data_IF_077742304293
#
_entry.id   IF_077742304293
#
_cell.length_a   1.000
_cell.length_b   1.000
_cell.length_c   1.000
_cell.angle_alpha   90.00
_cell.angle_beta   90.00
_cell.angle_gamma   90.00
#
_symmetry.space_group_name_H-M   'P 1'
#
loop_
_entity.id
_entity.type
_entity.pdbx_description
1 polymer ?
#
# COMPACT_ATOMS: atom_id res chain seq x y z
N UNK A 1 -18.75 17.35 -17.71
CA UNK A 1 -18.47 16.28 -17.24
C UNK A 1 -17.32 16.42 -16.55
N UNK A 2 -17.26 15.51 -15.25
CA UNK A 2 -15.86 14.86 -14.65
C UNK A 2 -14.92 13.93 -15.42
N UNK A 3 -13.89 14.45 -15.27
CA UNK A 3 -13.13 12.94 -16.65
C UNK A 3 -13.10 12.15 -15.96
N UNK A 4 -12.93 10.79 -17.10
CA UNK A 4 -12.86 9.29 -16.60
C UNK A 4 -12.01 8.68 -15.25
N UNK A 5 -10.56 9.85 -15.11
CA UNK A 5 -10.03 9.39 -14.00
C UNK A 5 -10.55 10.14 -12.63
N UNK A 6 -11.30 11.47 -12.21
CA UNK A 6 -12.09 11.50 -11.12
C UNK A 6 -12.87 10.61 -10.81
N UNK A 7 -13.84 10.36 -11.76
CA UNK A 7 -15.02 9.16 -11.61
C UNK A 7 -14.14 8.48 -11.47
N UNK A 8 -13.33 7.57 -11.62
CA UNK A 8 -12.83 6.20 -10.91
C UNK A 8 -12.05 6.08 -9.90
N UNK A 9 -11.44 7.81 -9.17
CA UNK A 9 -10.89 7.60 -7.88
C UNK A 9 -12.00 8.03 -7.12
N UNK A 10 -13.13 8.65 -7.39
CA UNK A 10 -14.44 8.85 -6.37
C UNK A 10 -15.25 7.59 -6.30
N UNK A 11 -15.14 6.59 -7.24
CA UNK A 11 -15.69 4.90 -7.18
C UNK A 11 -14.51 4.23 -6.31
N UNK A 12 -13.52 4.43 -6.28
CA UNK A 12 -12.56 3.97 -5.39
C UNK A 12 -12.63 4.52 -4.23
N UNK A 13 -12.89 5.86 -3.77
CA UNK A 13 -13.17 6.18 -2.64
C UNK A 13 -13.93 5.68 -2.04
N UNK A 14 -15.11 5.43 -2.59
CA UNK A 14 -17.07 4.95 -2.26
C UNK A 14 -16.54 3.53 -1.91
N UNK A 15 -15.80 2.46 -2.51
CA UNK A 15 -15.65 1.39 -2.09
C UNK A 15 -14.94 1.28 -1.17
N UNK A 16 -13.96 1.88 -0.91
CA UNK A 16 -12.59 1.86 0.39
C UNK A 16 -13.52 2.00 1.69
N UNK A 17 -14.43 3.58 1.64
CA UNK A 17 -15.71 3.75 2.48
C UNK A 17 -16.72 2.88 2.94
N UNK A 18 -16.58 2.00 2.28
CA UNK A 18 -17.95 1.23 2.22
C UNK A 18 -17.64 -0.03 2.87
N UNK A 19 -15.90 -0.55 2.82
CA UNK A 19 -15.65 -1.68 3.42
C UNK A 19 -15.06 -1.23 4.86
N UNK A 20 -14.98 -0.15 5.45
CA UNK A 20 -15.01 0.21 6.40
C UNK A 20 -16.22 -0.09 7.46
N UNK A 21 -17.49 -0.02 7.12
CA UNK A 21 -18.61 -0.02 7.42
C UNK A 21 -18.99 -1.55 7.30
N UNK A 22 -18.53 -2.23 7.25
CA UNK A 22 -19.16 -3.76 7.19
C UNK A 22 -18.65 -4.36 8.72
N UNK A 23 -19.53 -5.07 9.09
CA UNK A 23 -19.51 -5.28 10.56
C UNK A 23 -19.48 -6.95 10.12
N UNK A 24 -19.26 -8.00 11.14
CA UNK A 24 -18.95 -9.31 11.03
C UNK A 24 -17.88 -9.65 10.05
N UNK A 25 -16.91 -8.88 9.55
CA UNK A 25 -16.31 -9.21 8.73
C UNK A 25 -14.85 -10.22 9.09
N UNK A 26 -14.66 -11.69 8.39
CA UNK A 26 -13.81 -12.06 8.75
C UNK A 26 -12.31 -12.01 8.78
N UNK A 27 -11.41 -13.31 8.67
CA UNK A 27 -10.05 -12.82 8.40
C UNK A 27 -9.65 -12.77 7.04
N UNK A 28 -10.31 -13.27 5.96
CA UNK A 28 -10.41 -13.85 4.50
C UNK A 28 -10.61 -12.00 4.04
N UNK A 29 -12.12 -11.79 4.45
CA UNK A 29 -12.34 -10.78 4.01
C UNK A 29 -11.71 -9.25 4.47
N UNK A 30 -11.08 -9.29 5.62
CA UNK A 30 -10.44 -8.23 6.29
C UNK A 30 -9.24 -8.36 5.15
N UNK A 31 -8.10 -9.38 4.72
CA UNK A 31 -7.16 -9.74 3.59
C UNK A 31 -7.87 -9.25 2.36
N UNK A 32 -8.62 -9.43 1.92
CA UNK A 32 -9.24 -8.98 0.70
C UNK A 32 -9.65 -7.26 0.68
N UNK A 33 -9.94 -7.07 1.66
CA UNK A 33 -10.40 -5.36 2.14
C UNK A 33 -8.97 -4.51 2.20
N UNK A 34 -7.37 -5.19 2.47
CA UNK A 34 -6.37 -4.62 2.65
C UNK A 34 -5.43 -4.30 1.38
N UNK A 35 -5.82 -6.15 0.25
CA UNK A 35 -4.97 -6.11 -0.52
C UNK A 35 -5.93 -4.67 -1.87
N UNK A 36 -7.18 -5.00 -1.35
CA UNK A 36 -7.83 -3.69 -2.25
C UNK A 36 -7.14 -2.49 -2.26
N UNK A 37 -7.35 -1.78 -0.60
CA UNK A 37 -6.79 -0.79 -0.32
C UNK A 37 -5.39 -0.35 -1.19
N UNK A 38 -4.39 -1.10 -0.98
CA UNK A 38 -3.11 -1.18 -1.55
C UNK A 38 -2.90 -1.02 -3.28
N UNK A 39 -4.21 -2.01 -3.74
CA UNK A 39 -3.47 -1.49 -5.16
C UNK A 39 -4.75 -0.06 -5.48
N UNK A 40 -5.16 0.34 -4.79
CA UNK A 40 -6.10 1.41 -5.07
C UNK A 40 -4.62 2.60 -4.69
N UNK A 41 -4.40 2.78 -4.23
CA UNK A 41 -3.17 3.44 -3.86
C UNK A 41 -2.21 3.29 -4.67
N UNK A 42 -1.68 1.98 -5.00
CA UNK A 42 -0.59 1.97 -6.69
C UNK A 42 -1.39 2.68 -7.34
N UNK A 43 -2.20 2.43 -8.02
CA UNK A 43 -2.62 3.11 -8.76
C UNK A 43 -3.04 4.54 -8.99
N UNK A 44 -2.91 5.06 -8.31
CA UNK A 44 -2.77 6.76 -7.81
C UNK A 44 -1.27 7.05 -7.64
N UNK A 45 -0.66 6.23 -6.89
CA UNK A 45 0.89 7.00 -7.35
C UNK A 45 1.48 6.65 -8.73
N UNK A 46 1.07 5.39 -9.37
CA UNK A 46 1.41 4.88 -10.49
C UNK A 46 0.69 6.29 -11.50
N UNK A 47 -0.44 6.84 -11.23
CA UNK A 47 -0.55 7.96 -12.53
C UNK A 47 -0.01 9.24 -12.05
N UNK A 48 0.71 9.25 -10.62
CA UNK A 48 1.50 10.68 -9.92
C UNK A 48 2.59 10.87 -10.88
N UNK A 49 3.23 9.36 -10.69
CA UNK A 49 4.58 9.11 -11.36
C UNK A 49 4.53 9.45 -13.06
N UNK A 50 2.98 9.18 -13.74
CA UNK A 50 3.16 9.52 -15.00
C UNK A 50 2.85 11.15 -15.15
N UNK A 51 2.37 11.78 -14.23
CA UNK A 51 3.00 12.98 -14.02
C UNK A 51 4.16 13.63 -14.01
N UNK A 52 4.37 12.97 -13.09
CA UNK A 52 5.74 13.39 -12.26
C UNK A 52 6.99 13.38 -13.74
N UNK A 53 6.89 12.31 -14.27
CA UNK A 53 8.08 11.98 -15.35
C UNK A 53 7.85 12.59 -17.15
N UNK A 54 6.87 13.60 -16.79
CA UNK A 54 6.33 14.37 -17.74
C UNK A 54 6.82 15.81 -17.67
N UNK A 55 7.97 16.56 -18.11
CA UNK A 55 8.00 17.95 -17.77
C UNK A 55 7.26 18.73 -18.72
N UNK A 56 6.77 18.34 -19.65
CA UNK A 56 5.54 19.14 -20.52
C UNK A 56 4.69 19.45 -19.34
N UNK A 57 4.03 18.56 -18.74
CA UNK A 57 2.74 18.54 -17.86
C UNK A 57 3.11 19.04 -16.92
N UNK A 58 4.46 19.01 -15.99
CA UNK A 58 5.09 19.68 -14.54
C UNK A 58 5.01 21.10 -15.06
N UNK A 59 5.74 21.54 -16.25
CA UNK A 59 6.03 23.18 -16.77
C UNK A 59 4.61 23.81 -16.75
N UNK A 60 3.33 23.14 -16.75
CA UNK A 60 1.94 24.15 -16.27
C UNK A 60 1.59 24.33 -15.04
N UNK A 61 2.74 24.37 -13.90
CA UNK A 61 2.33 24.51 -12.60
C UNK A 61 3.39 25.30 -12.19
N UNK A 62 2.85 26.18 -11.07
CA UNK A 62 3.75 27.34 -10.81
C UNK A 62 4.91 26.73 -9.95
N UNK A 63 5.74 27.15 -8.98
CA UNK A 63 6.27 26.86 -7.87
C UNK A 63 5.76 26.39 -6.72
N UNK A 64 4.51 27.30 -6.23
CA UNK A 64 3.49 27.74 -5.10
C UNK A 64 2.71 26.22 -5.31
N UNK A 65 1.61 25.88 -6.20
CA UNK A 65 1.62 24.76 -6.62
C UNK A 65 2.46 23.51 -6.63
N UNK A 66 3.56 23.32 -6.94
CA UNK A 66 4.52 22.07 -6.86
C UNK A 66 5.21 22.14 -5.40
N UNK A 67 5.45 23.01 -4.93
CA UNK A 67 5.37 23.00 -3.20
C UNK A 67 4.31 22.30 -2.57
N UNK A 68 3.37 22.79 -2.97
CA UNK A 68 2.17 22.74 -1.80
C UNK A 68 1.89 21.09 -2.48
N UNK A 69 1.91 20.23 -3.66
CA UNK A 69 1.87 19.12 -4.14
C UNK A 69 3.00 18.14 -3.41
N UNK A 70 3.91 18.53 -3.29
CA UNK A 70 5.40 17.78 -2.37
C UNK A 70 5.02 18.07 -0.98
N UNK A 71 4.76 19.10 -0.54
CA UNK A 71 4.11 18.91 1.43
C UNK A 71 2.90 17.65 1.34
N UNK A 72 1.91 18.05 0.60
CA UNK A 72 1.27 17.67 1.15
C UNK A 72 1.20 15.45 0.55
N UNK A 73 1.99 15.25 -0.47
CA UNK A 73 2.21 13.67 -0.69
C UNK A 73 3.59 13.40 0.34
N UNK A 74 4.18 14.10 0.27
CA UNK A 74 5.31 13.88 1.16
C UNK A 74 4.79 13.48 3.25
N UNK A 75 3.59 14.47 3.61
CA UNK A 75 2.39 14.04 4.78
C UNK A 75 2.22 12.70 4.29
N UNK A 76 1.74 12.22 3.25
CA UNK A 76 1.27 11.78 3.40
C UNK A 76 1.78 10.07 3.30
N UNK A 77 2.83 10.34 2.67
CA UNK A 77 3.92 8.90 2.53
C UNK A 77 4.40 9.16 3.87
N UNK A 78 5.24 10.05 4.51
CA UNK A 78 5.30 9.95 5.98
C UNK A 78 4.82 8.93 6.50
N UNK A 79 3.42 9.18 6.77
CA UNK A 79 2.67 8.15 8.02
C UNK A 79 2.76 6.71 7.40
N UNK A 80 2.23 6.82 5.74
CA UNK A 80 2.31 5.08 5.21
C UNK A 80 3.57 4.61 5.59
N UNK A 81 4.77 5.06 5.75
CA UNK A 81 5.90 4.61 5.70
C UNK A 81 6.60 3.79 6.89
N UNK A 82 6.40 5.08 7.92
CA UNK A 82 5.71 4.64 9.21
C UNK A 82 5.65 3.74 9.84
N UNK A 83 4.25 3.86 9.15
CA UNK A 83 2.75 2.79 9.81
C UNK A 83 3.95 0.98 9.42
N UNK A 84 4.12 0.84 8.00
CA UNK A 84 4.64 -0.28 7.08
C UNK A 84 5.76 -0.56 7.58
N UNK A 85 6.82 0.14 8.47
CA UNK A 85 8.13 -0.40 9.10
C UNK A 85 7.46 -0.94 10.16
N UNK A 86 6.49 -0.22 11.13
CA UNK A 86 6.12 -0.89 12.52
C UNK A 86 5.44 -2.28 12.02
N UNK A 87 4.54 -2.54 10.80
CA UNK A 87 3.56 -3.97 11.09
C UNK A 87 4.41 -4.90 10.26
N UNK A 88 5.82 -4.68 8.91
CA UNK A 88 5.78 -5.83 8.73
C UNK A 88 7.01 -5.51 9.28
N UNK A 89 7.98 -4.96 9.56
CA UNK A 89 9.20 -5.30 10.50
C UNK A 89 8.85 -6.20 11.57
N UNK A 90 7.57 -6.11 12.55
CA UNK A 90 6.97 -6.99 13.68
C UNK A 90 6.77 -8.37 13.26
N UNK A 91 6.12 -8.09 11.83
CA UNK A 91 5.57 -9.42 11.41
C UNK A 91 6.66 -10.30 10.87
N UNK A 92 7.67 -9.82 10.50
CA UNK A 92 8.74 -10.50 9.76
C UNK A 92 9.40 -10.63 10.85
N UNK A 93 9.79 -10.11 12.10
CA UNK A 93 10.61 -10.42 13.40
C UNK A 93 10.33 -11.87 13.61
N UNK A 94 8.69 -11.67 14.05
CA UNK A 94 7.58 -12.63 14.46
C UNK A 94 7.78 -14.05 13.57
N UNK A 95 7.90 -13.81 12.07
CA UNK A 95 8.08 -15.47 11.28
C UNK A 95 9.65 -15.76 11.38
N UNK A 96 10.14 -14.91 11.60
CA UNK A 96 11.74 -15.49 11.78
C UNK A 96 11.84 -16.28 12.87
N UNK A 97 11.52 -15.64 14.49
CA UNK A 97 11.76 -16.36 15.39
C UNK A 97 10.75 -17.59 15.28
N UNK A 98 9.69 -17.71 14.64
CA UNK A 98 9.23 -18.88 14.18
C UNK A 98 10.22 -19.77 13.64
N UNK A 99 10.25 -19.67 12.22
CA UNK A 99 11.31 -20.40 11.60
C UNK A 99 12.65 -21.05 12.73
N UNK A 100 13.19 -20.23 13.12
CA UNK A 100 14.51 -20.67 14.30
C UNK A 100 13.83 -21.39 15.23
N UNK A 101 12.51 -21.24 15.72
CA UNK A 101 12.48 -22.18 16.98
C UNK A 101 11.59 -23.69 15.95
N UNK A 102 11.42 -23.80 15.04
CA UNK A 102 10.58 -24.75 13.94
C UNK A 102 11.84 -25.73 13.68
N UNK A 103 13.08 -25.09 13.36
CA UNK A 103 14.41 -25.79 13.04
C UNK A 103 15.37 -25.93 14.05
N UNK A 104 15.49 -25.87 15.26
CA UNK A 104 16.11 -26.19 16.34
C UNK A 104 15.23 -27.92 16.84
N UNK A 105 13.58 -27.20 16.32
CA UNK A 105 12.62 -28.61 16.81
C UNK A 105 12.94 -30.02 15.97
N UNK A 106 13.37 -29.45 14.76
CA UNK A 106 13.41 -30.43 13.57
C UNK A 106 14.11 -29.78 12.17
N UNK A 107 16.04 -30.18 12.26
CA UNK A 107 16.48 -29.13 11.29
C UNK A 107 16.40 -29.90 9.64
N UNK A 108 15.45 -30.33 9.70
CA UNK A 108 15.08 -31.15 8.14
C UNK A 108 14.22 -30.24 7.34
N UNK A 109 13.35 -29.31 8.28
CA UNK A 109 12.45 -28.18 8.59
C UNK A 109 12.85 -27.03 7.67
N UNK A 110 14.17 -26.62 7.97
CA UNK A 110 14.88 -25.72 7.03
C UNK A 110 14.73 -25.63 6.28
N UNK A 111 15.09 -26.55 5.32
CA UNK A 111 15.92 -27.21 3.99
C UNK A 111 14.02 -27.17 3.12
N UNK A 112 13.14 -27.59 3.53
CA UNK A 112 11.90 -27.62 2.55
C UNK A 112 11.06 -26.50 2.13
N UNK A 113 11.84 -25.04 2.93
CA UNK A 113 11.28 -23.97 3.31
C UNK A 113 11.62 -22.74 1.77
N UNK A 114 12.82 -23.23 1.35
CA UNK A 114 13.57 -22.70 0.34
C UNK A 114 12.72 -22.97 -0.89
N UNK A 115 11.98 -24.02 -1.25
CA UNK A 115 11.17 -24.72 -2.49
C UNK A 115 9.81 -24.73 -2.78
N UNK A 116 9.59 -22.98 -2.51
CA UNK A 116 7.85 -22.98 -2.91
C UNK A 116 8.55 -21.72 -3.82
N UNK A 117 8.52 -22.50 -5.05
CA UNK A 117 8.95 -21.69 -6.52
C UNK A 117 7.58 -21.42 -6.97
#
# INVERSE_FOLDING_TARGET
MEGRWVNDCQRILKEIKNSEKVEGQDRLDMVRTIRFTILALQRSVTGWMQWADNPDIMAQFTLDELAEINKNLADLVCAFVDYDAKITGSQEAKIEKKIRKEAIKDPQHERDMFYVK
#
